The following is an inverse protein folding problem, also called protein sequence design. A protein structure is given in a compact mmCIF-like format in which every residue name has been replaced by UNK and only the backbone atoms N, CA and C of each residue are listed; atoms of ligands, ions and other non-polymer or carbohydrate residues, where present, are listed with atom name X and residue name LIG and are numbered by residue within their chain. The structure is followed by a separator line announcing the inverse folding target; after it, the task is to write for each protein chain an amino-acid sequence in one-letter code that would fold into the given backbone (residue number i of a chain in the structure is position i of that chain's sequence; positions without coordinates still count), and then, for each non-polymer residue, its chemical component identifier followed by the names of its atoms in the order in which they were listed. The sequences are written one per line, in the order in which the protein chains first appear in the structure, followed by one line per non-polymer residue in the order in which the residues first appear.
data_IF_091375156018
#
_entry.id   IF_091375156018
#
_cell.length_a   1.000
_cell.length_b   1.000
_cell.length_c   1.000
_cell.angle_alpha   90.00
_cell.angle_beta   90.00
_cell.angle_gamma   90.00
#
_symmetry.space_group_name_H-M   'P 1'
#
loop_
_entity.id
_entity.type
_entity.pdbx_description
1 polymer ?
#
# COMPACT_ATOMS: atom_id res chain seq x y z
N UNK A 1 -5.40 -29.08 -12.05
CA UNK A 1 -6.33 -28.19 -12.90
C UNK A 1 -6.32 -27.74 -13.91
N UNK A 2 -6.15 -27.90 -15.06
CA UNK A 2 -5.74 -27.21 -16.42
C UNK A 2 -7.19 -26.21 -16.60
N UNK A 3 -7.07 -25.23 -16.20
CA UNK A 3 -8.56 -24.11 -16.42
C UNK A 3 -7.79 -22.74 -16.53
N UNK A 4 -7.04 -22.53 -17.40
CA UNK A 4 -6.11 -21.11 -17.77
C UNK A 4 -7.26 -20.34 -19.13
N UNK A 5 -8.93 -20.82 -19.72
CA UNK A 5 -9.59 -19.93 -20.16
C UNK A 5 -9.84 -18.75 -19.08
N UNK A 6 -9.75 -17.21 -19.72
CA UNK A 6 -10.66 -16.30 -18.94
C UNK A 6 -12.02 -15.75 -19.98
N UNK A 7 -11.88 -16.03 -21.50
CA UNK A 7 -12.76 -15.69 -21.89
C UNK A 7 -12.88 -16.90 -22.90
N UNK A 8 -14.77 -16.95 -24.20
CA UNK A 8 -14.79 -17.80 -25.05
C UNK A 8 -14.58 -16.33 -26.17
N UNK A 9 -14.77 -17.18 -27.72
CA UNK A 9 -14.76 -16.55 -28.68
C UNK A 9 -15.68 -17.80 -29.74
N UNK A 10 -16.98 -16.81 -29.63
CA UNK A 10 -18.03 -17.74 -30.53
C UNK A 10 -17.64 -18.00 -31.89
N UNK A 11 -18.24 -18.90 -32.48
CA UNK A 11 -18.07 -19.72 -33.90
C UNK A 11 -18.76 -18.56 -35.41
N UNK A 12 -19.63 -17.80 -34.04
CA UNK A 12 -19.63 -16.74 -35.17
C UNK A 12 -18.71 -15.01 -35.68
N UNK A 13 -17.82 -15.12 -34.62
CA UNK A 13 -17.08 -14.17 -34.73
C UNK A 13 -16.57 -14.52 -35.84
N UNK A 14 -15.89 -13.70 -36.72
CA UNK A 14 -15.57 -13.52 -37.90
C UNK A 14 -14.58 -13.93 -38.50
N UNK A 15 -13.77 -13.55 -37.05
CA UNK A 15 -11.93 -14.28 -37.15
C UNK A 15 -11.84 -15.55 -36.37
N UNK A 16 -12.89 -15.97 -36.01
CA UNK A 16 -12.27 -17.72 -35.43
C UNK A 16 -11.93 -18.23 -36.95
N UNK A 17 -11.07 -18.83 -37.23
CA UNK A 17 -10.74 -19.89 -37.91
C UNK A 17 -11.53 -20.89 -37.97
N UNK A 18 -11.50 -21.40 -36.19
CA UNK A 18 -11.74 -23.29 -36.42
C UNK A 18 -13.68 -23.36 -36.60
N UNK A 19 -14.52 -22.41 -36.58
CA UNK A 19 -16.09 -22.81 -36.76
C UNK A 19 -16.56 -23.09 -35.88
N UNK A 20 -15.77 -23.09 -34.41
CA UNK A 20 -16.57 -24.05 -33.08
C UNK A 20 -16.28 -22.60 -31.94
N UNK A 21 -16.60 -22.49 -30.86
CA UNK A 21 -16.81 -21.84 -29.95
C UNK A 21 -15.36 -22.41 -29.31
N UNK A 22 -14.23 -21.67 -29.55
CA UNK A 22 -13.10 -21.26 -28.47
C UNK A 22 -12.87 -21.12 -27.73
N UNK A 23 -12.00 -21.39 -26.46
CA UNK A 23 -11.40 -20.19 -25.55
C UNK A 23 -10.12 -20.18 -25.28
N UNK A 24 -9.97 -18.67 -25.09
CA UNK A 24 -8.49 -17.95 -25.58
C UNK A 24 -8.54 -17.00 -23.80
N UNK A 25 -7.23 -16.86 -23.91
CA UNK A 25 -6.34 -16.26 -22.99
C UNK A 25 -6.02 -15.26 -23.75
N UNK A 26 -6.03 -13.73 -23.50
CA UNK A 26 -5.77 -12.61 -24.35
C UNK A 26 -5.11 -11.68 -23.66
N UNK A 27 -3.88 -11.49 -24.02
CA UNK A 27 -3.25 -10.23 -23.19
C UNK A 27 -3.60 -8.94 -24.20
N UNK A 28 -4.21 -7.68 -23.49
CA UNK A 28 -4.49 -6.53 -24.51
C UNK A 28 -3.87 -5.47 -23.51
N UNK A 29 -2.77 -5.69 -24.77
CA UNK A 29 -0.97 -4.87 -24.27
C UNK A 29 -1.36 -3.49 -25.10
N UNK A 30 -2.47 -3.22 -25.80
CA UNK A 30 -2.10 -2.09 -26.54
C UNK A 30 -3.11 -0.98 -26.25
N UNK A 31 -3.45 -1.36 -24.89
CA UNK A 31 -3.89 0.04 -24.13
C UNK A 31 -3.22 0.47 -22.55
N UNK A 32 -2.60 1.56 -23.08
CA UNK A 32 -1.85 2.07 -21.70
C UNK A 32 -2.68 2.79 -20.99
N UNK A 33 -2.94 2.06 -19.79
CA UNK A 33 -3.41 2.30 -18.35
C UNK A 33 -2.45 3.39 -18.20
N UNK A 34 -3.24 4.50 -17.46
CA UNK A 34 -2.38 5.60 -16.69
C UNK A 34 -3.37 6.06 -15.27
N UNK A 35 -2.28 6.31 -14.66
CA UNK A 35 -2.71 5.98 -13.10
C UNK A 35 -2.18 7.76 -12.78
N UNK A 36 -3.11 8.39 -12.32
CA UNK A 36 -2.64 10.55 -11.91
C UNK A 36 -3.01 9.87 -10.30
N UNK A 37 -1.92 10.31 -9.49
CA UNK A 37 -2.35 10.13 -8.44
C UNK A 37 -2.15 11.83 -7.58
N UNK A 38 -2.72 12.54 -6.98
CA UNK A 38 -2.68 14.13 -6.13
C UNK A 38 -2.93 13.62 -5.37
N UNK A 39 -1.83 14.21 -4.18
CA UNK A 39 -1.53 13.83 -2.22
C UNK A 39 -1.70 15.51 -2.27
N UNK A 40 -2.42 15.89 -1.01
CA UNK A 40 -1.80 16.79 0.06
C UNK A 40 -1.72 15.67 1.57
N UNK A 41 -0.73 16.61 2.14
CA UNK A 41 -0.12 15.92 2.97
C UNK A 41 -0.29 16.98 4.21
N UNK A 42 -0.18 16.70 5.21
CA UNK A 42 0.10 17.41 6.69
C UNK A 42 0.39 17.08 7.75
N UNK A 43 1.37 17.06 8.62
CA UNK A 43 1.64 16.12 9.98
C UNK A 43 2.24 17.21 10.76
N UNK A 44 1.25 17.80 11.96
CA UNK A 44 1.86 18.36 13.39
C UNK A 44 2.16 17.57 14.03
N UNK A 45 3.38 17.84 14.91
CA UNK A 45 3.86 16.93 15.72
C UNK A 45 3.82 18.03 17.07
N UNK A 46 4.05 17.60 18.41
CA UNK A 46 4.58 18.12 19.54
C UNK A 46 4.74 17.01 20.47
N UNK A 47 6.17 17.64 21.57
CA UNK A 47 6.88 16.79 22.34
C UNK A 47 7.73 17.75 23.41
N UNK A 48 7.53 16.89 24.42
CA UNK A 48 8.46 16.97 25.88
C UNK A 48 8.69 16.54 26.18
N UNK A 49 10.14 16.93 26.93
CA UNK A 49 11.08 15.95 27.17
C UNK A 49 11.58 16.22 28.24
N UNK A 50 12.44 15.51 29.59
CA UNK A 50 12.84 16.21 31.30
C UNK A 50 13.63 14.96 31.52
N UNK A 51 13.93 15.06 32.57
CA UNK A 51 14.99 14.13 33.52
C UNK A 51 14.59 14.06 34.91
N UNK A 52 14.74 13.26 35.46
CA UNK A 52 14.81 12.85 36.85
C UNK A 52 16.35 12.19 37.18
N UNK A 53 16.53 13.28 38.50
CA UNK A 53 17.90 13.32 39.11
C UNK A 53 19.09 12.79 38.22
N UNK A 54 19.06 13.49 37.04
CA UNK A 54 20.17 12.99 35.81
C UNK A 54 20.39 11.28 35.54
N UNK A 55 19.81 10.95 35.93
CA UNK A 55 19.99 9.50 35.49
C UNK A 55 18.74 9.32 34.75
N UNK A 56 17.42 9.55 34.66
CA UNK A 56 16.62 8.68 34.07
C UNK A 56 15.65 10.39 32.98
N UNK A 57 16.03 9.90 32.13
CA UNK A 57 15.30 10.67 31.12
C UNK A 57 13.71 10.32 30.63
N UNK A 58 13.04 11.22 30.30
CA UNK A 58 11.89 10.64 29.41
C UNK A 58 11.42 11.84 28.74
N UNK A 59 10.72 10.91 27.20
CA UNK A 59 9.92 11.77 26.39
C UNK A 59 8.85 11.75 26.37
N UNK A 60 7.56 12.60 26.19
CA UNK A 60 6.22 11.77 25.01
C UNK A 60 6.12 13.26 24.40
N UNK A 61 5.71 12.48 23.13
CA UNK A 61 5.23 12.91 21.27
C UNK A 61 4.21 12.40 21.23
N UNK A 62 3.14 13.62 20.81
CA UNK A 62 1.76 13.52 19.48
C UNK A 62 2.08 14.06 18.42
N UNK A 63 1.78 13.26 17.57
CA UNK A 63 1.40 13.77 16.46
C UNK A 63 -0.11 13.79 15.56
N UNK A 64 0.00 13.66 14.67
CA UNK A 64 -1.34 13.80 13.88
C UNK A 64 -0.74 13.77 12.12
N UNK A 65 -0.95 12.74 11.22
CA UNK A 65 -0.88 12.64 10.22
C UNK A 65 -2.19 12.82 9.18
N UNK A 66 -2.50 13.72 8.04
CA UNK A 66 -3.54 13.70 7.48
C UNK A 66 -3.11 13.91 5.90
N UNK A 67 -3.94 12.89 5.09
CA UNK A 67 -3.63 12.82 3.49
C UNK A 67 -5.06 12.85 3.04
N UNK A 68 -4.89 13.94 1.72
CA UNK A 68 -5.93 13.99 0.89
C UNK A 68 -5.20 13.09 -0.37
N UNK A 69 -5.84 12.16 -1.25
CA UNK A 69 -5.69 11.51 -2.36
C UNK A 69 -7.08 11.40 -3.33
N UNK A 70 -6.58 12.11 -4.66
CA UNK A 70 -7.47 11.87 -5.78
C UNK A 70 -6.76 11.18 -7.12
N UNK A 71 -7.28 9.68 -6.99
CA UNK A 71 -6.95 8.87 -7.62
C UNK A 71 -7.45 8.77 -9.30
N UNK A 72 -7.26 9.04 -10.24
CA UNK A 72 -7.67 8.72 -11.88
C UNK A 72 -6.98 7.55 -12.21
N UNK A 73 -7.58 6.22 -12.26
CA UNK A 73 -7.05 5.28 -12.57
C UNK A 73 -7.16 5.16 -14.25
N UNK A 74 -7.04 5.74 -15.48
CA UNK A 74 -7.41 5.58 -16.91
C UNK A 74 -7.32 4.27 -17.05
N UNK A 75 -8.86 3.36 -18.19
CA UNK A 75 -8.26 2.13 -18.52
C UNK A 75 -7.57 1.25 -17.89
N UNK A 76 -8.18 1.25 -16.91
CA UNK A 76 -7.45 0.35 -15.43
C UNK A 76 -8.22 -0.98 -15.24
N UNK A 77 -9.14 -0.97 -15.52
CA UNK A 77 -10.33 -1.62 -15.00
C UNK A 77 -10.95 -2.67 -16.41
N UNK A 78 -10.65 -3.93 -16.52
CA UNK A 78 -11.28 -4.38 -17.46
C UNK A 78 -12.75 -4.56 -17.34
N UNK A 79 -13.65 -4.37 -18.20
CA UNK A 79 -15.38 -4.71 -18.97
C UNK A 79 -15.06 -6.31 -19.08
N UNK A 80 -15.05 -7.09 -18.37
CA UNK A 80 -15.50 -8.43 -19.03
C UNK A 80 -16.59 -8.73 -19.75
N UNK A 81 -17.34 -8.22 -19.46
CA UNK A 81 -18.80 -8.07 -20.17
C UNK A 81 -18.97 -7.58 -21.56
N UNK A 82 -17.94 -6.48 -21.85
CA UNK A 82 -17.76 -5.98 -23.11
C UNK A 82 -17.19 -6.69 -23.82
N UNK A 83 -15.64 -7.43 -22.84
CA UNK A 83 -15.05 -8.01 -23.63
C UNK A 83 -15.41 -9.39 -24.17
N UNK A 84 -16.12 -9.89 -23.21
CA UNK A 84 -16.94 -11.08 -24.10
C UNK A 84 -17.81 -10.80 -25.09
N UNK A 85 -18.30 -9.60 -25.14
CA UNK A 85 -19.59 -9.17 -26.12
C UNK A 85 -18.84 -8.60 -27.03
N UNK A 86 -17.30 -8.22 -26.94
CA UNK A 86 -16.68 -8.02 -28.44
C UNK A 86 -16.42 -9.55 -28.97
N UNK A 87 -15.98 -10.47 -28.16
CA UNK A 87 -15.40 -11.48 -28.76
C UNK A 87 -16.29 -12.38 -29.24
N UNK A 88 -17.51 -11.80 -28.90
CA UNK A 88 -18.93 -12.95 -29.16
C UNK A 88 -19.49 -12.14 -30.72
N UNK A 89 -19.24 -10.96 -30.88
CA UNK A 89 -19.57 -9.94 -32.00
C UNK A 89 -19.55 -11.04 -33.63
N UNK A 90 -20.48 -10.59 -34.36
CA UNK A 90 -20.64 -11.38 -35.45
C UNK A 90 -19.91 -10.08 -36.73
N UNK A 91 -19.81 -9.07 -36.10
CA UNK A 91 -19.69 -7.91 -37.07
C UNK A 91 -18.01 -7.67 -36.75
N UNK A 92 -17.20 -7.43 -38.10
CA UNK A 92 -15.86 -7.26 -37.85
C UNK A 92 -15.15 -6.25 -37.25
N UNK A 93 -16.25 -5.01 -37.47
CA UNK A 93 -16.20 -3.47 -37.04
C UNK A 93 -16.19 -3.49 -35.59
N UNK A 94 -16.97 -4.10 -34.60
CA UNK A 94 -17.13 -4.33 -33.17
C UNK A 94 -16.39 -5.67 -32.62
N UNK A 95 -15.64 -6.71 -33.49
CA UNK A 95 -15.36 -8.32 -33.09
C UNK A 95 -13.63 -7.50 -32.81
N UNK A 96 -14.02 -8.53 -31.82
CA UNK A 96 -11.83 -8.64 -31.15
C UNK A 96 -11.51 -10.05 -31.82
N UNK A 97 -10.34 -10.10 -32.92
CA UNK A 97 -9.65 -10.72 -33.36
C UNK A 97 -8.55 -11.27 -32.09
N UNK A 98 -8.53 -12.37 -31.46
CA UNK A 98 -7.35 -12.90 -30.60
C UNK A 98 -6.26 -13.67 -31.65
N UNK A 99 -6.62 -13.88 -32.43
CA UNK A 99 -5.78 -14.88 -33.28
C UNK A 99 -4.54 -14.04 -33.84
N UNK A 100 -4.09 -12.90 -33.99
CA UNK A 100 -3.04 -12.08 -34.43
C UNK A 100 -2.38 -11.75 -33.35
N UNK A 101 -0.85 -11.28 -34.20
CA UNK A 101 0.21 -11.00 -32.90
C UNK A 101 -0.04 -9.35 -32.94
N UNK A 102 -0.68 -8.50 -33.35
CA UNK A 102 -0.88 -7.30 -33.42
C UNK A 102 -1.73 -6.55 -33.02
N UNK A 103 -2.25 -5.17 -32.73
CA UNK A 103 -3.76 -4.87 -31.83
C UNK A 103 -5.16 -5.97 -32.39
N UNK A 104 -5.74 -6.47 -31.48
CA UNK A 104 -6.91 -7.05 -31.14
C UNK A 104 -8.09 -6.98 -32.52
N UNK A 105 -8.18 -5.52 -32.32
CA UNK A 105 -9.44 -4.90 -32.62
C UNK A 105 -8.87 -2.91 -32.97
N UNK A 106 -9.86 -2.78 -33.63
CA UNK A 106 -9.80 -0.92 -33.89
C UNK A 106 -9.36 -0.49 -32.57
N UNK A 107 -9.12 0.91 -32.24
CA UNK A 107 -9.08 1.56 -31.01
C UNK A 107 -10.41 1.97 -30.43
N UNK A 108 -11.21 2.19 -31.21
CA UNK A 108 -12.51 2.29 -30.63
C UNK A 108 -13.52 1.29 -29.92
N UNK A 109 -13.15 0.23 -30.34
CA UNK A 109 -13.83 -1.29 -29.39
C UNK A 109 -12.51 -1.20 -28.19
N UNK A 110 -11.37 -1.43 -28.37
CA UNK A 110 -10.26 -1.38 -27.34
C UNK A 110 -10.92 -0.13 -26.46
N UNK A 111 -11.04 0.76 -26.26
CA UNK A 111 -11.58 1.90 -26.01
C UNK A 111 -12.61 1.61 -24.81
N UNK A 112 -13.35 0.98 -25.29
CA UNK A 112 -15.07 0.31 -24.44
C UNK A 112 -14.41 -0.68 -23.44
N UNK A 113 -13.64 -1.46 -23.66
CA UNK A 113 -13.09 -2.81 -23.08
C UNK A 113 -12.64 -2.56 -21.35
N UNK A 114 -12.17 -0.87 -21.32
CA UNK A 114 -11.51 -0.88 -20.02
C UNK A 114 -12.28 0.17 -19.92
N UNK A 115 -13.00 0.15 -18.40
CA UNK A 115 -13.24 1.52 -17.57
C UNK A 115 -12.11 2.58 -17.13
N UNK A 116 -12.35 3.25 -16.41
CA UNK A 116 -11.47 4.37 -15.59
C UNK A 116 -12.20 4.39 -14.29
N UNK A 117 -11.33 4.45 -13.32
CA UNK A 117 -11.66 4.22 -12.12
C UNK A 117 -11.52 5.87 -11.16
N UNK A 118 -12.16 6.61 -10.67
CA UNK A 118 -12.20 7.49 -9.87
C UNK A 118 -12.54 7.47 -8.45
N UNK A 119 -11.42 7.62 -7.61
CA UNK A 119 -12.21 7.57 -6.29
C UNK A 119 -11.30 8.67 -5.42
N UNK A 120 -11.57 8.86 -4.15
CA UNK A 120 -10.99 10.44 -3.59
C UNK A 120 -10.11 9.35 -1.94
N UNK A 121 -9.78 9.43 -1.68
CA UNK A 121 -9.02 8.81 -0.37
C UNK A 121 -8.84 9.59 0.73
N UNK A 122 -8.82 9.77 1.91
CA UNK A 122 -8.58 10.78 3.14
C UNK A 122 -8.24 9.47 4.36
N UNK A 123 -6.82 9.40 4.51
CA UNK A 123 -6.09 8.91 5.39
C UNK A 123 -5.98 10.07 6.67
N UNK A 124 -6.12 9.89 8.26
CA UNK A 124 -5.43 10.19 9.22
C UNK A 124 -5.42 9.34 10.44
N UNK A 125 -4.17 9.58 10.79
CA UNK A 125 -3.69 9.07 11.67
C UNK A 125 -3.19 10.28 12.78
N UNK A 126 -3.70 9.62 13.90
CA UNK A 126 -3.25 10.24 15.32
C UNK A 126 -2.62 9.44 16.31
N UNK A 127 -1.25 9.63 16.95
CA UNK A 127 -0.45 9.29 17.56
C UNK A 127 0.31 9.63 18.73
N UNK A 128 0.23 8.99 19.73
CA UNK A 128 1.16 9.40 21.24
C UNK A 128 2.31 8.55 21.33
N UNK A 129 2.95 8.58 21.92
CA UNK A 129 4.35 7.88 22.45
C UNK A 129 5.10 8.52 23.82
N UNK A 130 4.85 7.55 24.67
CA UNK A 130 5.96 7.36 25.97
C UNK A 130 6.98 6.91 26.20
N UNK A 131 8.31 7.55 26.74
CA UNK A 131 9.34 6.70 27.37
C UNK A 131 10.06 7.18 28.54
N UNK A 132 10.11 6.57 29.37
CA UNK A 132 11.31 6.90 30.46
C UNK A 132 12.69 6.09 30.32
N UNK A 133 13.40 6.43 30.45
CA UNK A 133 14.98 5.34 30.12
C UNK A 133 16.14 6.28 31.17
N UNK A 134 16.77 4.78 31.92
CA UNK A 134 17.88 5.16 32.51
C UNK A 134 18.79 4.12 33.06
N UNK A 135 19.53 4.55 33.92
CA UNK A 135 20.15 3.47 34.87
C UNK A 135 19.41 3.19 35.75
N UNK A 136 19.79 1.74 35.73
CA UNK A 136 18.89 1.03 37.35
C UNK A 136 20.23 0.80 38.16
N UNK A 137 20.86 -0.01 37.52
CA UNK A 137 22.19 -0.33 38.73
C UNK A 137 23.76 -0.05 37.83
N UNK A 138 24.52 -0.52 39.09
CA UNK A 138 26.09 0.03 38.48
C UNK A 138 26.84 -1.36 38.89
N UNK A 139 27.47 -2.10 37.57
CA UNK A 139 28.13 -2.65 37.92
C UNK A 139 29.51 -2.90 37.75
N UNK A 140 30.34 -3.58 38.19
CA UNK A 140 32.10 -3.51 37.94
C UNK A 140 32.12 -3.36 36.37
N UNK A 141 31.41 -4.04 35.25
CA UNK A 141 31.32 -3.80 33.93
C UNK A 141 30.71 -2.84 33.18
N UNK A 142 29.83 -1.96 34.12
CA UNK A 142 29.37 -0.86 33.53
C UNK A 142 28.01 -0.51 34.20
N UNK A 143 27.46 0.50 33.57
CA UNK A 143 25.64 0.52 34.34
C UNK A 143 24.99 -0.35 33.26
N UNK A 144 23.92 -0.70 34.32
CA UNK A 144 22.49 -1.20 33.64
C UNK A 144 21.67 -0.48 33.89
N UNK A 145 21.20 0.11 31.87
CA UNK A 145 20.75 0.67 32.09
C UNK A 145 19.23 0.11 31.18
N UNK A 146 18.16 0.42 31.74
CA UNK A 146 16.22 0.22 31.14
C UNK A 146 16.06 1.54 30.39
N UNK A 147 14.81 0.50 29.19
CA UNK A 147 13.86 1.69 29.31
C UNK A 147 12.57 0.53 28.90
N UNK A 148 11.02 1.85 29.38
CA UNK A 148 10.11 1.40 29.61
C UNK A 148 8.96 2.49 28.72
N UNK A 149 8.06 2.14 27.95
CA UNK A 149 7.82 2.82 27.18
C UNK A 149 6.15 2.08 26.17
N UNK A 150 5.83 2.62 25.83
CA UNK A 150 4.19 2.66 25.15
C UNK A 150 4.03 3.43 23.99
N UNK A 151 2.88 2.90 23.06
CA UNK A 151 2.75 4.30 22.29
C UNK A 151 1.30 3.71 21.88
N UNK A 152 0.47 4.85 21.49
CA UNK A 152 -0.63 4.39 20.89
C UNK A 152 -1.35 5.10 19.30
N UNK A 153 -2.36 4.29 18.75
CA UNK A 153 -2.44 4.62 17.10
C UNK A 153 -3.74 4.44 16.85
N UNK A 154 -4.19 5.87 16.49
CA UNK A 154 -5.58 5.29 15.66
C UNK A 154 -5.24 6.22 14.51
N UNK A 155 -5.94 5.14 13.37
CA UNK A 155 -5.96 5.23 12.14
C UNK A 155 -7.46 5.45 11.63
N UNK A 156 -7.82 6.09 10.74
CA UNK A 156 -8.96 6.33 10.20
C UNK A 156 -8.57 6.25 8.45
N UNK A 157 -9.25 5.69 7.78
CA UNK A 157 -8.97 5.95 6.31
C UNK A 157 -10.49 5.84 5.44
N UNK A 158 -10.80 7.43 5.40
CA UNK A 158 -12.35 7.54 4.58
C UNK A 158 -11.53 7.54 2.76
N UNK A 159 -12.84 6.39 2.17
CA UNK A 159 -12.67 6.28 0.99
C UNK A 159 -14.40 7.01 0.24
N UNK A 160 -14.04 7.22 -0.77
CA UNK A 160 -15.16 7.67 -1.75
C UNK A 160 -14.78 7.51 -3.04
N UNK A 161 -15.25 5.88 -3.55
CA UNK A 161 -15.42 5.35 -4.93
C UNK A 161 -16.57 6.57 -5.62
N UNK A 162 -15.96 7.17 -6.71
CA UNK A 162 -16.77 7.60 -7.40
C UNK A 162 -17.72 7.01 -8.62
N UNK A 163 -16.34 5.82 -8.97
CA UNK A 163 -16.69 5.14 -9.97
C UNK A 163 -15.69 4.07 -9.76
N UNK A 164 -15.68 2.72 -9.92
CA UNK A 164 -15.37 1.56 -10.25
C UNK A 164 -15.16 0.83 -11.48
N UNK A 165 -14.78 2.13 -12.46
CA UNK A 165 -14.27 1.66 -14.10
C UNK A 165 -15.49 0.98 -14.47
N UNK A 166 -16.72 0.45 -14.40
CA UNK A 166 -17.40 -0.20 -14.85
C UNK A 166 -19.04 0.69 -14.76
N UNK A 167 -19.10 0.64 -13.57
CA UNK A 167 -19.92 1.53 -12.79
C UNK A 167 -19.85 2.74 -11.87
N UNK A 168 -21.09 3.39 -12.05
CA UNK A 168 -20.80 4.87 -10.83
C UNK A 168 -21.24 4.45 -9.74
N UNK A 169 -21.25 3.28 -8.75
CA UNK A 169 -21.60 3.03 -7.24
C UNK A 169 -21.78 4.15 -6.73
N UNK A 170 -20.59 5.24 -6.96
CA UNK A 170 -20.70 6.64 -5.97
C UNK A 170 -20.80 6.11 -4.84
N UNK A 171 -19.74 5.37 -3.83
CA UNK A 171 -19.99 4.28 -2.88
C UNK A 171 -19.22 4.64 -2.08
N UNK A 172 -19.29 5.18 -0.58
CA UNK A 172 -18.16 5.73 0.84
C UNK A 172 -18.17 4.44 1.92
N UNK A 173 -16.88 4.63 1.99
CA UNK A 173 -16.46 3.16 2.76
C UNK A 173 -15.61 4.27 4.16
N UNK A 174 -15.67 3.68 5.03
CA UNK A 174 -15.02 4.38 6.33
C UNK A 174 -14.14 3.47 7.44
N UNK A 175 -13.03 3.05 7.08
CA UNK A 175 -12.16 2.06 7.71
C UNK A 175 -11.56 2.87 9.25
N UNK A 176 -11.58 1.82 10.42
CA UNK A 176 -10.70 2.40 11.25
C UNK A 176 -10.05 1.36 11.93
N UNK A 177 -8.88 1.93 12.63
CA UNK A 177 -8.05 0.51 13.53
C UNK A 177 -7.38 1.57 14.47
N UNK A 178 -7.03 1.01 15.63
CA UNK A 178 -6.46 0.87 17.31
C UNK A 178 -5.28 0.11 17.39
N UNK A 179 -4.34 0.88 17.80
CA UNK A 179 -3.19 0.20 18.09
C UNK A 179 -2.40 0.86 19.53
N UNK A 180 -1.93 -0.53 20.19
CA UNK A 180 -1.28 0.75 21.03
C UNK A 180 -0.23 -0.69 21.55
N UNK A 181 0.79 -0.28 22.15
CA UNK A 181 1.78 -1.43 22.55
C UNK A 181 2.27 -0.50 24.23
N UNK A 182 2.52 -2.03 24.51
CA UNK A 182 3.77 -1.46 25.99
C UNK A 182 5.47 -1.95 25.06
N UNK A 183 6.29 -1.50 25.87
CA UNK A 183 7.20 -2.10 25.80
C UNK A 183 8.54 -1.64 26.37
N UNK A 184 9.14 -3.14 27.01
CA UNK A 184 10.72 -2.72 27.36
C UNK A 184 12.01 -3.16 27.44
N UNK A 185 13.02 -2.47 27.32
CA UNK A 185 14.37 -3.39 27.12
C UNK A 185 15.04 -2.67 28.57
N UNK A 186 16.34 -3.73 28.14
CA UNK A 186 17.74 -3.71 29.33
C UNK A 186 18.75 -4.17 28.41
N UNK A 187 19.81 -3.07 28.79
CA UNK A 187 21.21 -3.23 28.53
C UNK A 187 21.77 -3.61 29.46
N UNK A 188 22.68 -4.93 29.70
CA UNK A 188 23.24 -5.68 31.12
C UNK A 188 24.59 -5.54 30.03
N UNK A 189 25.84 -4.78 30.80
CA UNK A 189 27.30 -4.69 30.35
C UNK A 189 27.79 -6.08 31.10
N UNK A 190 28.77 -6.80 30.06
CA UNK A 190 29.07 -8.41 30.74
C UNK A 190 30.85 -8.31 30.66
N UNK A 191 31.02 -7.26 29.91
CA UNK A 191 32.66 -7.36 29.69
C UNK A 191 33.08 -5.45 30.06
N UNK A 192 33.74 -5.52 31.05
CA UNK A 192 34.21 -4.11 31.33
C UNK A 192 35.29 -3.50 30.97
N UNK A 193 35.81 -2.19 31.00
CA UNK A 193 36.93 -1.86 30.03
C UNK A 193 38.17 -1.97 31.37
N UNK A 194 38.94 -3.13 30.51
CA UNK A 194 40.17 -3.40 31.26
C UNK A 194 40.99 -1.63 31.06
N UNK A 195 41.10 -1.14 32.10
CA UNK A 195 42.64 -0.15 32.23
C UNK A 195 43.38 -0.57 31.79
N UNK A 196 43.59 0.14 30.89
CA UNK A 196 45.43 0.27 30.68
C UNK A 196 46.28 0.39 31.91
N UNK A 197 46.49 -0.84 32.22
CA UNK A 197 47.99 -0.09 33.44
C UNK A 197 48.91 0.36 32.48
N UNK A 198 49.00 1.47 32.92
CA UNK A 198 49.83 2.27 32.68
C UNK A 198 51.72 1.79 33.71
N UNK A 199 51.88 0.64 33.10
CA UNK A 199 53.51 0.38 33.80
C UNK A 199 54.37 1.84 33.58
N UNK A 200 54.21 2.45 34.91
CA UNK A 200 55.78 3.54 35.34
C UNK A 200 56.51 2.33 35.44
N UNK A 201 57.76 2.53 34.35
CA UNK A 201 59.11 2.08 35.38
C UNK A 201 59.74 3.12 35.35
N UNK A 202 60.37 2.85 36.68
CA UNK A 202 61.19 3.76 37.29
C UNK A 202 62.58 3.09 37.53
N UNK A 203 63.25 3.77 36.68
CA UNK A 203 64.86 3.65 36.35
C UNK A 203 65.37 4.32 37.98
#
# INVERSE_FOLDING_TARGET
IPAFQDFTVSAQNPFNPFGETVGVAVSLRSILSMATDETDFFRPLVGVKGSFDHRWHWEISAWESRDWTHVLDSYAVPNDSAIQNALNSPNPATALNPFVRGPVGPLSVLNTLFGSENYKEMGRDESAEAFIRGRIVRLPAGPVKAIVGGDYVRSTLYENLINDGVNQPSTRRNYNRQYSAVFAETRVPIIGRIGRMTRRFMT
#
